data_IF_174303022372
#
_entry.id   IF_174303022372
#
_cell.length_a   1.000
_cell.length_b   1.000
_cell.length_c   1.000
_cell.angle_alpha   90.00
_cell.angle_beta   90.00
_cell.angle_gamma   90.00
#
_symmetry.space_group_name_H-M   'P 1'
#
loop_
_entity.id
_entity.type
_entity.pdbx_description
1 polymer ?
#
# COMPACT_ATOMS: atom_id res chain seq x y z
N UNK A 1 -37.62 -8.55 -5.08
CA UNK A 1 -37.20 -9.88 -5.45
C UNK A 1 -36.48 -10.22 -5.98
N UNK A 2 -37.08 -9.44 -7.44
CA UNK A 2 -36.30 -9.93 -9.29
C UNK A 2 -34.81 -9.34 -9.42
N UNK A 3 -34.43 -8.40 -8.44
CA UNK A 3 -33.11 -8.10 -8.59
C UNK A 3 -32.02 -8.91 -7.96
N UNK A 4 -32.91 -9.57 -6.81
CA UNK A 4 -32.01 -10.14 -5.94
C UNK A 4 -31.80 -11.49 -6.09
N UNK A 5 -32.68 -12.54 -7.30
CA UNK A 5 -32.56 -13.44 -7.76
C UNK A 5 -31.68 -13.75 -9.41
N UNK A 6 -31.76 -12.14 -9.66
CA UNK A 6 -30.66 -12.08 -10.91
C UNK A 6 -29.62 -11.82 -10.06
N UNK A 7 -29.23 -11.35 -9.23
CA UNK A 7 -27.87 -10.95 -8.86
C UNK A 7 -27.81 -12.87 -8.54
N UNK A 8 -28.29 -13.38 -7.79
CA UNK A 8 -27.84 -14.34 -6.92
C UNK A 8 -27.88 -15.83 -8.29
N UNK A 9 -28.55 -15.74 -9.21
CA UNK A 9 -28.18 -16.35 -10.82
C UNK A 9 -26.86 -16.07 -11.57
N UNK A 10 -26.32 -14.48 -11.13
CA UNK A 10 -25.59 -14.47 -12.07
C UNK A 10 -24.24 -14.70 -11.32
N UNK A 11 -24.56 -14.75 -10.12
CA UNK A 11 -23.08 -15.04 -9.24
C UNK A 11 -22.76 -16.62 -8.72
N UNK A 12 -24.01 -17.24 -9.08
CA UNK A 12 -23.82 -18.93 -9.25
C UNK A 12 -23.12 -19.34 -10.76
N UNK A 13 -23.91 -18.74 -11.76
CA UNK A 13 -23.39 -19.06 -12.76
C UNK A 13 -21.90 -18.35 -12.96
N UNK A 14 -21.38 -17.39 -13.09
CA UNK A 14 -20.07 -17.27 -12.73
C UNK A 14 -18.93 -18.36 -12.32
N UNK A 15 -19.14 -18.64 -10.64
CA UNK A 15 -18.82 -19.36 -10.02
C UNK A 15 -18.44 -20.28 -10.57
N UNK A 16 -19.56 -20.96 -11.23
CA UNK A 16 -19.90 -22.48 -11.53
C UNK A 16 -19.10 -22.29 -13.58
N UNK A 17 -19.02 -21.12 -13.81
CA UNK A 17 -18.06 -21.35 -15.13
C UNK A 17 -17.01 -21.37 -15.04
N UNK A 18 -16.43 -20.31 -13.91
CA UNK A 18 -14.69 -20.29 -13.37
C UNK A 18 -14.42 -21.78 -12.82
N UNK A 19 -15.14 -22.47 -12.26
CA UNK A 19 -14.81 -23.93 -11.89
C UNK A 19 -14.76 -24.82 -12.71
N UNK A 20 -15.40 -24.86 -13.78
CA UNK A 20 -15.80 -25.71 -15.00
C UNK A 20 -14.26 -24.99 -15.61
N UNK A 21 -13.88 -23.99 -15.63
CA UNK A 21 -13.07 -23.66 -16.51
C UNK A 21 -11.22 -24.36 -15.65
N UNK A 22 -11.59 -24.11 -14.42
CA UNK A 22 -10.58 -24.54 -13.61
C UNK A 22 -10.29 -26.52 -14.32
N UNK A 23 -11.11 -27.16 -14.36
CA UNK A 23 -11.59 -28.57 -14.33
C UNK A 23 -11.10 -28.82 -15.98
N UNK A 24 -11.11 -27.83 -16.77
CA UNK A 24 -11.20 -28.23 -18.54
C UNK A 24 -9.78 -28.30 -18.29
N UNK A 25 -9.03 -26.54 -17.50
CA UNK A 25 -7.54 -26.29 -18.18
C UNK A 25 -6.71 -26.29 -16.86
N UNK A 26 -6.79 -26.77 -16.47
CA UNK A 26 -5.73 -27.79 -14.69
C UNK A 26 -4.68 -27.43 -14.73
N UNK A 27 -3.77 -27.41 -15.87
CA UNK A 27 -2.05 -26.55 -16.19
C UNK A 27 -2.27 -25.15 -16.52
N UNK A 28 -3.18 -25.06 -17.01
CA UNK A 28 -2.96 -23.52 -16.76
C UNK A 28 -3.56 -22.57 -15.52
N UNK A 29 -4.25 -23.76 -15.04
CA UNK A 29 -4.38 -23.15 -13.89
C UNK A 29 -3.44 -23.52 -12.84
N UNK A 30 -2.58 -24.10 -12.64
CA UNK A 30 -1.83 -24.74 -11.90
C UNK A 30 -0.57 -23.91 -12.18
N UNK A 31 -0.22 -23.73 -13.61
CA UNK A 31 1.07 -23.07 -13.82
C UNK A 31 0.66 -21.22 -13.05
N UNK A 32 -0.11 -20.50 -13.36
CA UNK A 32 -1.02 -19.39 -12.91
C UNK A 32 -0.92 -19.11 -11.01
N UNK A 33 -1.23 -20.49 -10.74
CA UNK A 33 -1.15 -20.10 -9.21
C UNK A 33 0.33 -20.91 -8.88
N UNK A 34 1.25 -21.25 -9.40
CA UNK A 34 2.63 -21.59 -9.18
C UNK A 34 3.22 -19.60 -9.02
N UNK A 35 3.26 -19.14 -10.20
CA UNK A 35 3.44 -17.81 -10.45
C UNK A 35 2.48 -16.79 -9.32
N UNK A 36 1.46 -16.91 -9.03
CA UNK A 36 0.87 -15.93 -8.12
C UNK A 36 1.51 -16.42 -7.00
N UNK A 37 1.68 -17.55 -6.22
CA UNK A 37 2.85 -17.72 -5.39
C UNK A 37 4.30 -17.24 -5.47
N UNK A 38 4.41 -17.56 -6.87
CA UNK A 38 5.90 -17.20 -6.77
C UNK A 38 6.11 -15.21 -6.30
N UNK A 39 5.42 -14.60 -6.97
CA UNK A 39 5.08 -13.18 -7.08
C UNK A 39 4.98 -12.72 -5.64
N UNK A 40 4.55 -13.68 -4.81
CA UNK A 40 3.78 -13.16 -3.55
C UNK A 40 4.34 -13.70 -2.91
N UNK A 41 5.69 -15.18 -2.09
CA UNK A 41 6.56 -14.80 -1.90
C UNK A 41 8.24 -14.19 -2.03
N UNK A 42 8.40 -14.46 -3.00
CA UNK A 42 9.47 -13.78 -3.40
C UNK A 42 9.78 -11.92 -3.25
N UNK A 43 8.39 -11.45 -3.59
CA UNK A 43 8.04 -10.12 -3.88
C UNK A 43 7.74 -9.70 -2.78
N UNK A 44 6.46 -9.86 -2.44
CA UNK A 44 5.16 -9.23 -1.53
C UNK A 44 5.53 -9.49 -0.23
N UNK A 45 6.07 -10.67 0.06
CA UNK A 45 6.14 -11.07 1.81
C UNK A 45 7.23 -10.54 2.58
N UNK A 46 8.28 -10.81 1.71
CA UNK A 46 9.81 -9.85 2.56
C UNK A 46 9.57 -8.59 2.28
N UNK A 47 8.85 -7.73 0.99
CA UNK A 47 8.75 -6.23 1.48
C UNK A 47 7.99 -5.30 2.46
N UNK A 48 6.79 -6.37 2.85
CA UNK A 48 5.67 -6.03 3.40
C UNK A 48 6.04 -6.26 5.31
N UNK A 49 6.43 -7.79 5.47
CA UNK A 49 6.13 -8.30 6.52
C UNK A 49 6.89 -7.34 7.81
N UNK A 50 8.33 -6.73 7.46
CA UNK A 50 8.86 -5.70 8.57
C UNK A 50 7.57 -4.03 9.14
N UNK A 51 6.97 -3.65 7.74
CA UNK A 51 6.09 -2.64 7.58
C UNK A 51 5.06 -3.29 8.29
N UNK A 52 4.42 -4.15 8.21
CA UNK A 52 3.54 -4.03 8.80
C UNK A 52 3.67 -5.06 10.12
N UNK A 53 4.60 -5.23 10.80
CA UNK A 53 5.01 -5.77 12.43
C UNK A 53 4.96 -4.22 13.07
N UNK A 54 6.01 -3.31 12.15
CA UNK A 54 6.04 -1.82 13.04
C UNK A 54 5.00 -1.34 12.92
N UNK A 55 4.58 -1.44 12.17
CA UNK A 55 3.07 -0.93 12.34
C UNK A 55 2.14 -1.05 13.35
N UNK A 56 1.93 -2.39 13.48
CA UNK A 56 1.19 -2.89 14.66
C UNK A 56 1.66 -2.71 15.57
N UNK A 57 3.38 -2.86 16.24
CA UNK A 57 3.72 -2.20 17.29
C UNK A 57 3.68 -0.70 17.39
N UNK A 58 3.72 -0.01 16.75
CA UNK A 58 3.46 1.72 17.24
C UNK A 58 1.74 2.27 17.40
N UNK A 59 1.36 1.15 16.36
CA UNK A 59 -0.25 0.74 17.17
C UNK A 59 -0.64 0.37 18.43
N UNK A 60 -0.12 -0.40 18.96
CA UNK A 60 0.43 -1.14 20.20
C UNK A 60 0.95 -0.34 21.45
N UNK A 61 1.35 0.54 21.15
CA UNK A 61 2.38 1.45 21.69
C UNK A 61 1.70 3.04 21.66
N UNK A 62 0.90 3.28 21.31
CA UNK A 62 -0.08 4.39 20.91
C UNK A 62 0.48 5.72 20.21
N UNK A 63 1.35 5.38 19.39
CA UNK A 63 2.05 6.16 18.83
C UNK A 63 0.44 7.02 17.45
N UNK A 64 -0.02 6.31 17.12
CA UNK A 64 -1.06 6.87 16.19
C UNK A 64 -1.55 7.83 16.36
N UNK A 65 -2.01 8.44 18.00
CA UNK A 65 -2.62 9.67 18.59
C UNK A 65 -1.30 10.50 18.80
N UNK A 66 -0.34 10.83 19.05
CA UNK A 66 0.58 11.47 18.39
C UNK A 66 1.06 11.74 17.42
N UNK A 67 1.46 10.77 16.05
CA UNK A 67 1.18 11.41 15.17
C UNK A 67 -0.17 11.92 14.67
N UNK A 68 -1.17 11.54 15.39
CA UNK A 68 -2.41 12.06 14.65
C UNK A 68 -2.80 13.88 15.19
N UNK A 69 -1.79 14.02 16.52
CA UNK A 69 -1.78 15.42 16.97
C UNK A 69 -1.16 16.39 15.73
N UNK A 70 -0.10 15.74 15.45
CA UNK A 70 1.39 16.48 14.29
C UNK A 70 0.62 16.59 13.42
N UNK A 71 -0.09 15.93 12.57
CA UNK A 71 -0.90 15.65 11.15
C UNK A 71 -2.46 16.53 11.45
N UNK A 72 -3.03 16.40 12.67
CA UNK A 72 -4.19 17.31 12.54
C UNK A 72 -4.60 18.99 11.74
N UNK A 73 -3.18 19.57 11.79
CA UNK A 73 -3.52 21.07 10.81
C UNK A 73 -2.97 20.49 9.50
N UNK A 74 -2.60 19.51 8.98
CA UNK A 74 -2.93 18.80 7.41
C UNK A 74 -4.01 18.25 7.21
N UNK A 75 -4.32 17.24 7.62
CA UNK A 75 -5.23 16.52 7.48
C UNK A 75 -6.63 17.03 7.85
N UNK A 76 -7.08 17.76 8.34
CA UNK A 76 -8.29 18.79 8.71
C UNK A 76 -9.06 19.51 7.73
N UNK A 77 -7.87 20.42 7.27
CA UNK A 77 -8.19 21.41 5.93
C UNK A 77 -7.65 20.88 4.89
N UNK A 78 -6.97 19.82 4.58
CA UNK A 78 -6.54 19.14 3.26
C UNK A 78 -7.76 18.41 2.99
N UNK A 79 -8.02 17.25 3.78
CA UNK A 79 -8.89 16.15 3.56
C UNK A 79 -10.10 16.13 4.22
N UNK A 80 -10.48 17.10 5.23
CA UNK A 80 -11.53 16.78 6.35
C UNK A 80 -11.69 15.64 7.03
N UNK A 81 -10.45 15.03 7.61
CA UNK A 81 -10.57 14.05 8.29
C UNK A 81 -9.90 14.38 9.69
N UNK A 82 -10.03 13.90 10.43
CA UNK A 82 -9.32 14.26 12.18
C UNK A 82 -8.16 13.59 12.04
N UNK A 83 -7.39 14.25 12.69
CA UNK A 83 -5.81 13.94 12.61
C UNK A 83 -5.47 12.59 13.10
N UNK A 84 -6.47 12.10 13.96
CA UNK A 84 -5.90 9.96 13.93
C UNK A 84 -5.82 9.68 12.47
N UNK A 85 -6.17 9.83 11.07
CA UNK A 85 -6.03 9.71 10.64
C UNK A 85 -4.99 9.92 9.43
N UNK A 86 -4.25 10.88 9.89
CA UNK A 86 -2.72 10.76 9.13
C UNK A 86 -1.84 9.92 9.07
N UNK A 87 -2.10 9.27 10.83
CA UNK A 87 -1.42 8.14 11.24
C UNK A 87 -1.60 7.28 10.34
N UNK A 88 -2.92 6.69 9.77
CA UNK A 88 -3.08 6.08 8.80
C UNK A 88 -2.59 6.34 7.16
N UNK A 89 -2.85 7.04 7.41
CA UNK A 89 -2.34 8.37 5.62
C UNK A 89 -0.95 8.07 5.89
N UNK A 90 -0.32 8.06 7.00
CA UNK A 90 1.64 8.23 6.71
C UNK A 90 1.79 6.30 6.84
N UNK A 91 1.31 5.38 7.31
CA UNK A 91 1.15 4.02 7.29
C UNK A 91 0.93 3.42 6.23
N UNK A 92 -0.25 4.03 5.27
CA UNK A 92 -0.63 3.56 4.08
C UNK A 92 0.26 3.68 3.12
N UNK A 93 1.16 4.91 3.25
CA UNK A 93 1.99 5.49 2.46
C UNK A 93 3.57 4.24 2.10
N UNK A 94 3.71 4.52 3.77
CA UNK A 94 5.09 3.65 3.88
C UNK A 94 4.68 1.92 3.54
N UNK A 95 3.58 1.79 4.43
CA UNK A 95 3.16 0.00 3.88
C UNK A 95 2.33 -0.81 2.70
N UNK A 96 1.65 0.30 2.50
CA UNK A 96 1.08 0.19 1.19
C UNK A 96 -0.51 -0.46 1.43
N UNK A 97 -1.48 -0.98 0.02
CA UNK A 97 -2.65 -1.72 0.21
C UNK A 97 -1.95 -3.16 1.04
N UNK A 98 -3.22 -3.86 1.84
CA UNK A 98 -4.00 -3.19 2.06
C UNK A 98 -4.55 -2.39 3.72
N UNK A 99 -3.49 -2.00 3.96
CA UNK A 99 -2.88 -1.64 5.19
C UNK A 99 -3.67 -0.19 5.59
N UNK A 100 -3.70 0.62 4.78
CA UNK A 100 -4.51 1.91 4.92
C UNK A 100 -6.22 1.41 4.99
N UNK A 101 -6.97 0.78 4.59
CA UNK A 101 -8.27 -0.41 4.03
C UNK A 101 -8.15 -0.55 6.11
N UNK A 102 -7.53 -1.69 6.23
CA UNK A 102 -7.46 -2.63 7.77
C UNK A 102 -7.01 -1.19 8.95
N UNK A 103 -6.49 -0.46 8.87
CA UNK A 103 -6.43 0.86 10.08
C UNK A 103 -7.21 1.91 9.86
N UNK A 104 -8.25 2.44 8.76
CA UNK A 104 -9.22 2.57 8.56
C UNK A 104 -10.38 1.98 9.11
N UNK A 105 -10.74 0.67 9.10
CA UNK A 105 -11.60 0.07 9.29
C UNK A 105 -11.13 -0.11 10.77
N UNK A 106 -10.43 -0.32 11.25
CA UNK A 106 -9.95 -0.18 13.09
C UNK A 106 -10.41 1.00 13.74
N UNK A 107 -9.94 1.95 13.07
CA UNK A 107 -10.45 3.34 13.63
C UNK A 107 -11.72 3.35 13.89
N UNK A 108 -12.47 3.10 12.81
CA UNK A 108 -14.17 3.27 12.34
C UNK A 108 -14.56 2.24 13.33
N UNK A 109 -14.23 0.83 13.76
CA UNK A 109 -14.95 -0.09 15.10
C UNK A 109 -14.62 0.30 16.39
N UNK A 110 -13.24 1.47 16.39
CA UNK A 110 -13.20 1.69 17.84
C UNK A 110 -13.53 3.54 17.80
N UNK A 111 -14.86 3.65 16.85
CA UNK A 111 -15.74 4.73 16.84
C UNK A 111 -14.99 6.36 16.95
N UNK A 112 -13.79 6.13 16.66
CA UNK A 112 -12.52 7.22 16.53
C UNK A 112 -12.99 8.10 15.72
N UNK A 113 -13.42 7.40 14.35
CA UNK A 113 -13.71 8.65 13.00
C UNK A 113 -15.11 7.72 12.83
N UNK A 114 -15.96 8.77 12.51
CA UNK A 114 -17.25 8.86 11.57
C UNK A 114 -17.15 7.89 10.35
N UNK A 115 -18.01 7.28 9.83
CA UNK A 115 -18.28 6.88 8.84
C UNK A 115 -18.31 7.61 7.52
N UNK A 116 -18.53 8.73 7.66
CA UNK A 116 -18.18 9.13 6.30
C UNK A 116 -16.55 10.16 6.26
N UNK A 117 -15.59 10.04 7.82
CA UNK A 117 -14.74 10.53 8.08
C UNK A 117 -13.92 9.39 7.02
N UNK A 118 -14.21 8.00 7.55
CA UNK A 118 -13.83 6.64 7.20
C UNK A 118 -13.66 6.61 5.74
N UNK A 119 -14.81 6.19 5.34
CA UNK A 119 -15.30 6.57 3.79
C UNK A 119 -14.10 8.16 2.78
N UNK A 120 -13.59 8.49 3.29
CA UNK A 120 -12.82 9.78 2.61
C UNK A 120 -11.46 9.28 2.98
N UNK A 121 -11.23 8.54 4.69
CA UNK A 121 -9.67 8.71 4.21
C UNK A 121 -9.31 7.30 3.98
N UNK A 122 -10.00 5.95 3.85
CA UNK A 122 -9.90 4.97 2.87
C UNK A 122 -9.47 4.99 1.72
N UNK A 123 -10.04 6.04 0.90
CA UNK A 123 -10.24 6.37 -0.42
C UNK A 123 -9.04 7.31 -0.59
N UNK A 124 -7.76 7.39 0.19
CA UNK A 124 -6.55 7.96 -0.40
C UNK A 124 -5.53 7.38 0.72
N UNK A 125 -5.77 6.29 1.27
CA UNK A 125 -4.97 5.59 2.04
C UNK A 125 -4.43 4.53 1.43
N UNK A 126 -5.05 4.12 0.89
CA UNK A 126 -4.36 2.84 0.14
C UNK A 126 -3.55 3.43 -1.41
N UNK A 127 -2.18 2.97 -1.05
CA UNK A 127 -1.71 3.20 -2.64
C UNK A 127 -0.52 1.93 -2.73
N UNK A 128 0.10 1.97 -3.84
CA UNK A 128 1.15 1.29 -3.47
C UNK A 128 2.72 1.83 -2.71
N UNK A 129 3.57 0.94 -2.11
CA UNK A 129 4.53 1.58 -1.21
C UNK A 129 5.73 1.73 -2.21
N UNK A 130 6.57 2.58 -1.51
CA UNK A 130 7.74 2.46 -2.41
C UNK A 130 8.19 1.72 -2.53
N UNK A 131 8.73 0.34 -1.87
CA UNK A 131 9.30 -1.04 -2.29
C UNK A 131 8.82 -1.75 -3.71
N UNK A 132 7.64 -1.46 -3.42
CA UNK A 132 6.77 -2.43 -4.66
C UNK A 132 7.00 -1.50 -5.45
N UNK A 133 6.86 -0.06 -6.03
CA UNK A 133 7.06 1.03 -7.14
C UNK A 133 8.55 1.02 -7.30
N UNK A 134 9.70 1.03 -6.73
CA UNK A 134 11.19 1.12 -6.68
C UNK A 134 11.40 -0.04 -7.07
N UNK A 135 11.09 -1.29 -6.51
CA UNK A 135 11.87 -2.82 -6.48
C UNK A 135 11.41 -3.42 -7.58
N UNK A 136 10.35 -3.58 -7.47
CA UNK A 136 9.21 -4.68 -8.13
C UNK A 136 9.28 -3.87 -9.23
N UNK A 137 8.56 -2.82 -9.96
CA UNK A 137 7.70 -2.19 -10.90
C UNK A 137 8.93 -1.54 -12.03
N UNK A 138 10.13 -0.27 -10.90
CA UNK A 138 10.89 0.02 -11.96
C UNK A 138 12.38 -0.53 -11.74
N UNK A 139 13.01 -1.49 -10.92
CA UNK A 139 14.31 -1.69 -10.98
C UNK A 139 13.54 -3.52 -12.05
N UNK A 140 13.07 -4.45 -10.88
CA UNK A 140 12.40 -5.67 -11.66
C UNK A 140 12.26 -5.75 -12.82
N UNK A 141 10.82 -5.05 -13.19
CA UNK A 141 9.77 -4.67 -14.56
C UNK A 141 10.87 -4.44 -15.72
N UNK A 142 10.68 -2.52 -15.24
CA UNK A 142 11.42 -2.13 -16.44
C UNK A 142 13.11 -1.66 -16.61
N UNK A 143 13.37 -2.14 -15.43
CA UNK A 143 15.32 -2.94 -15.51
C UNK A 143 15.60 -1.18 -15.70
N UNK A 144 14.98 -0.35 -15.11
CA UNK A 144 15.21 1.19 -14.99
C UNK A 144 14.59 2.07 -13.71
N UNK A 145 15.76 2.27 -12.88
CA UNK A 145 15.39 2.37 -11.24
C UNK A 145 15.44 4.05 -11.72
N UNK A 146 15.86 4.83 -12.46
CA UNK A 146 15.20 6.49 -12.80
C UNK A 146 13.70 6.76 -13.17
N UNK A 147 12.69 5.92 -13.24
CA UNK A 147 11.88 5.52 -13.85
C UNK A 147 10.92 5.15 -12.38
N UNK A 148 10.94 4.81 -11.39
CA UNK A 148 10.33 4.78 -10.24
C UNK A 148 10.60 5.78 -9.61
N UNK A 149 11.14 6.97 -9.69
CA UNK A 149 11.01 8.51 -9.06
C UNK A 149 9.55 9.24 -9.71
N UNK A 150 9.26 8.79 -10.71
CA UNK A 150 8.78 9.75 -12.17
C UNK A 150 7.10 8.51 -11.29
N UNK A 151 7.64 7.27 -11.69
CA UNK A 151 6.37 6.58 -11.30
C UNK A 151 5.53 6.85 -9.53
N UNK A 152 6.78 6.97 -8.59
CA UNK A 152 6.37 7.00 -7.25
C UNK A 152 5.76 8.66 -6.97
N UNK A 153 6.11 9.94 -7.71
CA UNK A 153 5.98 10.89 -7.52
C UNK A 153 4.94 10.66 -8.41
N UNK A 154 4.35 10.96 -9.38
CA UNK A 154 3.05 10.58 -9.84
C UNK A 154 2.02 9.76 -9.38
N UNK A 155 2.40 8.88 -8.47
CA UNK A 155 0.92 7.70 -7.16
C UNK A 155 0.95 8.51 -6.32
N UNK A 156 1.79 9.02 -6.10
CA UNK A 156 1.41 9.82 -4.71
C UNK A 156 1.03 11.36 -4.51
N UNK A 157 1.13 12.05 -5.66
CA UNK A 157 0.55 12.94 -6.13
C UNK A 157 -0.89 12.74 -6.46
N UNK A 158 -0.99 11.66 -7.36
CA UNK A 158 -2.50 11.05 -7.88
C UNK A 158 -3.54 10.93 -6.67
N UNK A 159 -2.67 9.96 -5.19
CA UNK A 159 -3.09 9.96 -4.43
C UNK A 159 -3.88 11.21 -3.17
N UNK A 160 -2.85 12.03 -2.99
CA UNK A 160 -2.91 13.61 -2.65
C UNK A 160 -4.56 14.34 -3.39
N UNK A 161 -4.26 14.07 -5.12
CA UNK A 161 -5.67 14.89 -5.56
C UNK A 161 -6.66 13.76 -5.04
N UNK A 162 -6.43 12.41 -4.99
CA UNK A 162 -7.76 11.47 -4.30
C UNK A 162 -8.30 12.02 -3.22
N UNK A 163 -7.86 12.42 -2.30
CA UNK A 163 -7.94 13.12 -0.95
C UNK A 163 -8.72 14.48 -1.00
N UNK A 164 -8.11 15.28 -2.14
CA UNK A 164 -8.87 16.63 -1.88
C UNK A 164 -10.12 16.38 -2.90
N UNK A 165 -10.07 15.46 -3.52
CA UNK A 165 -11.80 15.16 -4.44
C UNK A 165 -12.89 14.72 -3.13
N UNK A 166 -12.41 13.90 -2.65
CA UNK A 166 -13.23 13.28 -1.48
C UNK A 166 -13.44 14.28 -0.47
N UNK A 167 -12.50 15.39 -0.06
CA UNK A 167 -12.70 16.26 0.48
C UNK A 167 -14.72 16.39 0.40
N UNK A 168 -14.92 17.27 -1.01
CA UNK A 168 -16.04 17.13 -1.39
C UNK A 168 -17.43 16.12 -1.39
N UNK A 169 -16.35 14.80 -0.99
CA UNK A 169 -17.85 14.07 -0.79
C UNK A 169 -18.26 13.71 0.30
N UNK A 170 -19.92 13.63 0.52
CA UNK A 170 -20.53 13.48 1.85
C UNK A 170 -21.44 14.52 2.24
N UNK A 171 -21.35 15.53 1.36
CA UNK A 171 -22.75 16.30 0.96
C UNK A 171 -23.01 17.43 2.64
N UNK A 172 -24.00 17.14 3.16
CA UNK A 172 -24.83 17.58 4.59
C UNK A 172 -24.58 17.28 5.76
N UNK A 173 -23.62 15.96 5.84
CA UNK A 173 -23.28 15.87 7.30
C UNK A 173 -21.83 16.65 7.36
N UNK A 174 -21.91 17.76 6.85
CA UNK A 174 -20.98 18.67 7.16
C UNK A 174 -20.99 19.39 8.24
N UNK A 175 -22.45 19.46 8.75
CA UNK A 175 -22.39 20.37 10.30
C UNK A 175 -22.28 19.99 11.38
N UNK A 176 -21.99 18.63 12.04
CA UNK A 176 -22.30 17.46 12.99
C UNK A 176 -20.25 17.67 12.77
N UNK A 177 -19.22 17.31 11.81
CA UNK A 177 -18.29 17.46 12.21
C UNK A 177 -17.51 18.65 12.45
N UNK A 178 -18.11 20.01 12.12
CA UNK A 178 -17.53 21.47 12.51
C UNK A 178 -18.25 21.74 13.60
N UNK A 179 -19.03 21.10 14.62
CA UNK A 179 -19.50 21.03 15.84
C UNK A 179 -18.25 20.20 16.93
N UNK A 180 -18.05 19.27 16.46
CA UNK A 180 -16.70 18.32 16.94
C UNK A 180 -15.20 19.28 17.31
N UNK A 181 -15.57 20.29 16.14
CA UNK A 181 -13.88 21.00 16.20
C UNK A 181 -13.61 22.73 17.24
N UNK A 182 -14.39 22.18 18.52
CA UNK A 182 -14.11 23.42 19.21
C UNK A 182 -13.28 23.22 20.49
N UNK A 183 -11.99 22.99 20.16
CA UNK A 183 -11.22 22.39 20.99
C UNK A 183 -9.90 22.77 20.66
N UNK A 184 -9.66 24.10 21.30
CA UNK A 184 -8.11 24.81 22.45
C UNK A 184 -6.71 24.39 20.97
N UNK A 185 -6.84 26.06 20.62
CA UNK A 185 -5.41 26.34 20.36
C UNK A 185 -4.28 26.45 21.31
N UNK A 186 -3.63 24.66 21.69
CA UNK A 186 -2.67 25.12 22.84
C UNK A 186 -1.62 24.11 22.30
N UNK A 187 -0.18 24.03 22.66
CA UNK A 187 0.60 23.35 22.60
C UNK A 187 0.88 21.80 22.19
N UNK A 188 0.47 21.83 20.64
CA UNK A 188 0.73 20.46 20.02
C UNK A 188 1.11 19.44 20.53
N UNK A 189 2.51 19.37 20.70
CA UNK A 189 3.61 18.41 20.96
C UNK A 189 3.03 18.19 22.95
N UNK A 190 2.63 18.87 23.36
CA UNK A 190 2.77 18.45 25.06
C UNK A 190 1.62 17.34 25.32
N UNK A 191 0.53 17.87 24.57
CA UNK A 191 -0.40 17.16 24.13
C UNK A 191 -0.83 15.67 23.49
N UNK A 192 0.20 16.05 22.33
CA UNK A 192 0.46 14.45 21.77
C UNK A 192 1.35 13.13 22.70
N UNK A 193 2.26 13.99 23.46
CA UNK A 193 2.74 13.13 23.79
C UNK A 193 2.14 12.74 25.68
N UNK A 194 1.28 13.65 25.76
CA UNK A 194 0.22 13.06 27.21
C UNK A 194 -0.57 12.01 26.95
N UNK A 195 -1.01 12.08 25.07
CA UNK A 195 -2.06 11.30 24.75
C UNK A 195 -1.43 9.66 24.44
N UNK A 196 0.19 9.86 23.77
CA UNK A 196 0.62 8.80 23.52
C UNK A 196 0.99 8.10 25.39
N UNK A 197 1.35 8.63 25.90
CA UNK A 197 1.85 8.46 27.45
C UNK A 197 0.23 7.66 27.67
N UNK A 198 -0.85 8.12 28.25
CA UNK A 198 -2.34 8.07 28.30
C UNK A 198 -2.69 6.43 27.68
N UNK A 199 -2.86 6.40 26.20
CA UNK A 199 -2.87 4.95 25.41
C UNK A 199 -1.93 4.01 26.33
N UNK A 200 -0.50 4.71 26.55
CA UNK A 200 0.19 3.42 26.60
C UNK A 200 0.22 2.83 28.07
N UNK A 201 -0.47 3.49 29.08
CA UNK A 201 -1.03 3.13 30.42
C UNK A 201 -2.38 2.28 30.23
N UNK A 202 -2.75 2.51 28.94
CA UNK A 202 -4.40 1.86 29.41
C UNK A 202 -3.90 0.28 28.51
N UNK A 203 -3.22 0.28 27.96
CA UNK A 203 -2.47 -1.41 27.46
C UNK A 203 -1.62 -1.58 28.52
N UNK A 204 -2.24 -2.92 29.10
CA UNK A 204 -0.97 -3.43 30.26
C UNK A 204 -0.55 -4.66 29.41
N UNK A 205 -0.93 -5.13 28.23
CA UNK A 205 -0.12 -5.93 27.98
C UNK A 205 1.55 -6.01 27.87
N UNK A 206 2.35 -7.14 27.94
CA UNK A 206 3.38 -6.57 27.81
C UNK A 206 4.29 -6.80 26.38
N UNK A 207 5.65 -6.07 26.64
CA UNK A 207 6.07 -5.95 25.18
C UNK A 207 6.28 -6.93 24.36
N UNK A 208 6.32 -8.62 25.17
CA UNK A 208 6.41 -9.69 24.31
C UNK A 208 5.52 -9.56 23.41
N UNK A 209 4.33 -9.88 24.35
CA UNK A 209 2.64 -9.89 24.08
C UNK A 209 2.33 -8.98 22.60
N UNK A 210 2.78 -7.35 22.94
CA UNK A 210 2.42 -6.79 21.81
C UNK A 210 3.45 -7.21 20.52
N UNK A 211 4.44 -7.89 20.35
CA UNK A 211 5.06 -8.17 19.39
C UNK A 211 4.46 -9.35 19.23
N UNK A 212 4.42 -10.75 19.74
CA UNK A 212 3.60 -11.57 19.11
C UNK A 212 2.60 -11.27 18.38
N UNK A 213 1.32 -10.49 18.94
CA UNK A 213 0.72 -10.11 18.74
C UNK A 213 0.55 -9.22 17.21
N UNK A 214 1.22 -8.61 17.07
CA UNK A 214 2.07 -7.73 15.57
C UNK A 214 2.41 -8.87 14.73
N UNK A 215 3.13 -9.28 15.08
CA UNK A 215 3.70 -10.97 13.93
C UNK A 215 2.49 -11.69 13.51
N UNK A 216 1.64 -11.67 14.70
CA UNK A 216 0.30 -12.85 14.05
C UNK A 216 -0.12 -12.04 12.95
N UNK A 217 -1.04 -10.78 13.52
CA UNK A 217 -1.61 -9.66 12.90
C UNK A 217 -1.09 -9.51 11.43
N UNK A 218 -0.14 -9.38 10.85
CA UNK A 218 1.11 -8.85 9.91
C UNK A 218 0.81 -10.43 9.03
N UNK A 219 0.91 -11.74 9.30
CA UNK A 219 0.84 -12.77 8.82
C UNK A 219 -0.38 -13.20 8.42
N UNK A 220 -1.25 -13.06 9.03
CA UNK A 220 -2.71 -13.02 8.65
C UNK A 220 -3.17 -12.15 7.30
N UNK A 221 -2.36 -10.86 7.69
CA UNK A 221 -2.80 -10.15 6.26
C UNK A 221 -2.08 -10.73 5.03
N UNK A 222 -1.37 -10.50 5.72
CA UNK A 222 -0.13 -11.27 4.34
C UNK A 222 -0.65 -12.68 3.64
N UNK A 223 -0.87 -13.71 4.52
CA UNK A 223 -1.78 -14.55 3.87
C UNK A 223 -3.16 -14.41 3.10
N UNK A 224 -3.59 -13.63 3.70
CA UNK A 224 -4.96 -12.91 2.95
C UNK A 224 -4.17 -12.40 1.07
N UNK A 225 -3.33 -11.82 1.79
CA UNK A 225 -2.79 -10.78 0.11
C UNK A 225 -2.37 -11.66 -1.03
N UNK A 226 -1.88 -13.03 -0.08
CA UNK A 226 -1.16 -14.26 -0.95
C UNK A 226 -2.69 -15.08 -1.55
N UNK A 227 -3.24 -15.02 -1.30
CA UNK A 227 -4.88 -16.02 -1.31
C UNK A 227 -5.27 -14.76 -2.52
N UNK A 228 -5.52 -13.98 -2.42
CA UNK A 228 -5.77 -12.54 -3.70
C UNK A 228 -4.94 -12.71 -4.58
N UNK A 229 -3.62 -12.59 -4.45
CA UNK A 229 -2.55 -12.53 -5.45
C UNK A 229 -2.88 -13.99 -6.38
N UNK A 230 -2.43 -15.05 -5.68
CA UNK A 230 -3.17 -16.35 -6.60
C UNK A 230 -4.24 -16.21 -7.46
N UNK A 231 -5.56 -15.97 -6.55
CA UNK A 231 -6.76 -16.10 -7.04
C UNK A 231 -6.93 -15.48 -8.36
N UNK A 232 -6.22 -14.01 -8.50
CA UNK A 232 -6.01 -13.28 -9.25
C UNK A 232 -4.96 -13.63 -10.59
N UNK A 233 -4.19 -14.43 -10.28
CA UNK A 233 -3.46 -14.67 -11.22
C UNK A 233 -4.24 -15.94 -12.21
N UNK A 234 -4.84 -16.80 -11.22
CA UNK A 234 -5.38 -18.17 -12.03
C UNK A 234 -6.78 -17.63 -12.95
N UNK A 235 -7.62 -16.05 -12.25
CA UNK A 235 -8.53 -15.74 -13.02
C UNK A 235 -7.98 -14.82 -14.54
N UNK A 236 -7.00 -13.96 -14.01
CA UNK A 236 -6.42 -13.33 -15.61
C UNK A 236 -5.76 -14.25 -16.59
N UNK A 237 -5.48 -15.47 -16.02
CA UNK A 237 -4.96 -16.67 -17.34
C UNK A 237 -6.25 -17.22 -17.87
N UNK A 238 -7.01 -17.41 -16.44
CA UNK A 238 -8.13 -18.39 -17.18
C UNK A 238 -9.56 -17.06 -18.38
N UNK A 239 -9.36 -16.02 -17.91
CA UNK A 239 -10.06 -15.09 -18.93
C UNK A 239 -9.27 -14.63 -20.12
N UNK A 240 -7.65 -15.08 -20.01
CA UNK A 240 -7.02 -14.69 -21.34
C UNK A 240 -7.35 -16.13 -22.37
N UNK A 241 -6.86 -17.16 -21.99
CA UNK A 241 -7.55 -18.68 -22.38
C UNK A 241 -9.20 -18.41 -22.79
N UNK A 242 -9.89 -18.25 -22.27
CA UNK A 242 -11.16 -17.75 -22.38
C UNK A 242 -11.86 -17.07 -23.69
N UNK A 243 -10.81 -16.28 -24.27
CA UNK A 243 -10.84 -15.13 -25.06
C UNK A 243 -11.34 -13.63 -24.85
N UNK A 244 -11.82 -13.59 -23.00
CA UNK A 244 -12.41 -12.73 -22.83
C UNK A 244 -11.59 -11.78 -22.57
N UNK A 245 -10.26 -11.72 -22.12
CA UNK A 245 -9.48 -10.44 -22.29
C UNK A 245 -9.14 -10.23 -23.77
N UNK A 246 -9.21 -10.76 -24.86
CA UNK A 246 -9.17 -10.24 -26.06
C UNK A 246 -10.54 -9.52 -26.42
N UNK A 247 -11.37 -10.01 -26.05
CA UNK A 247 -12.84 -9.06 -26.36
C UNK A 247 -12.43 -8.05 -25.93
N UNK A 248 -12.18 -7.84 -24.39
CA UNK A 248 -12.08 -6.63 -23.62
C UNK A 248 -11.21 -5.60 -24.31
N UNK A 249 -9.71 -5.74 -24.87
CA UNK A 249 -9.31 -5.22 -25.27
C UNK A 249 -9.54 -4.64 -26.75
N UNK A 250 -10.08 -5.36 -27.82
CA UNK A 250 -10.63 -4.60 -28.60
C UNK A 250 -11.12 -3.55 -28.48
N UNK A 251 -12.33 -3.45 -27.21
CA UNK A 251 -13.08 -2.22 -27.25
C UNK A 251 -12.11 -1.04 -26.78
N UNK A 252 -10.80 -1.77 -25.95
CA UNK A 252 -10.03 -0.28 -25.44
C UNK A 252 -8.88 0.09 -26.77
N UNK A 253 -8.57 -0.98 -27.52
CA UNK A 253 -8.01 -0.49 -28.91
C UNK A 253 -8.76 1.15 -29.37
N UNK A 254 -9.52 1.31 -29.41
CA UNK A 254 -10.33 2.78 -30.15
C UNK A 254 -9.78 3.57 -29.31
N UNK A 255 -10.32 3.45 -28.02
CA UNK A 255 -9.29 4.27 -27.17
C UNK A 255 -7.91 5.10 -27.23
N UNK A 256 -7.50 3.76 -26.85
CA UNK A 256 -5.97 4.17 -27.38
C UNK A 256 -5.38 4.26 -28.71
N UNK A 257 -5.80 4.00 -28.90
CA UNK A 257 -5.74 5.04 -30.90
C UNK A 257 -6.10 6.75 -30.97
N UNK A 258 -7.10 6.93 -29.99
CA UNK A 258 -7.47 8.09 -29.42
C UNK A 258 -6.67 9.00 -29.07
N UNK A 259 -5.90 8.14 -27.93
CA UNK A 259 -4.97 8.52 -27.08
C UNK A 259 -3.51 8.16 -27.78
N UNK A 260 -3.32 8.24 -28.82
CA UNK A 260 -1.75 7.39 -29.56
C UNK A 260 -1.23 6.93 -28.76
N UNK A 261 -2.21 5.75 -27.82
CA UNK A 261 -1.54 4.77 -27.36
C UNK A 261 -0.78 3.27 -28.50
N UNK A 262 0.12 2.94 -28.57
CA UNK A 262 -0.08 1.45 -29.34
C UNK A 262 -1.16 0.48 -28.74
N UNK A 263 -1.73 -0.39 -29.73
CA UNK A 263 -2.85 -1.45 -29.17
C UNK A 263 -2.75 -2.27 -28.32
N UNK A 264 -1.01 -2.56 -28.56
CA UNK A 264 -0.10 -3.37 -27.63
C UNK A 264 0.03 -3.52 -26.43
N UNK A 265 -0.35 -2.37 -25.75
CA UNK A 265 -0.71 -1.96 -24.77
C UNK A 265 -2.03 -2.54 -24.07
N UNK A 266 -3.32 -2.89 -24.77
CA UNK A 266 -4.55 -3.23 -24.78
C UNK A 266 -4.59 -4.07 -23.11
N UNK A 267 -3.94 -5.48 -23.76
CA UNK A 267 -3.67 -6.61 -23.19
C UNK A 267 -3.25 -6.69 -21.82
N UNK A 268 -2.27 -6.01 -21.53
CA UNK A 268 -1.43 -5.84 -20.89
C UNK A 268 -2.17 -5.02 -19.42
N UNK A 269 -2.80 -3.81 -20.00
CA UNK A 269 -3.90 -2.65 -19.26
C UNK A 269 -4.89 -3.77 -18.79
N UNK A 270 -5.72 -4.71 -19.50
CA UNK A 270 -6.70 -5.01 -19.14
C UNK A 270 -5.99 -6.22 -17.84
N UNK A 271 -4.90 -6.92 -17.99
CA UNK A 271 -4.10 -7.86 -17.15
C UNK A 271 -4.17 -6.80 -15.73
N UNK A 272 -3.77 -5.68 -15.96
CA UNK A 272 -3.14 -4.49 -14.85
C UNK A 272 -4.70 -4.72 -14.39
N UNK A 273 -6.17 -3.95 -14.68
CA UNK A 273 -7.11 -3.78 -14.08
C UNK A 273 -7.83 -5.15 -13.05
N UNK A 274 -6.48 -6.62 -13.58
CA UNK A 274 -7.28 -7.55 -12.51
C UNK A 274 -5.83 -7.59 -11.38
N UNK A 275 -4.89 -7.59 -12.13
CA UNK A 275 -3.93 -7.61 -10.78
C UNK A 275 -2.67 -6.57 -11.17
N UNK A 276 -2.37 -6.10 -10.55
CA UNK A 276 -1.29 -4.53 -11.26
C UNK A 276 0.31 -5.56 -11.16
N UNK A 277 0.18 -6.53 -10.80
CA UNK A 277 2.03 -7.01 -10.76
C UNK A 277 2.31 -7.23 -11.84
N UNK A 278 1.65 -8.32 -12.56
CA UNK A 278 1.79 -9.10 -13.71
C UNK A 278 1.25 -7.90 -14.25
N UNK A 279 -0.03 -6.87 -14.75
CA UNK A 279 -0.21 -5.70 -15.95
C UNK A 279 0.95 -4.58 -15.82
N UNK A 280 1.73 -4.80 -14.81
CA UNK A 280 3.14 -3.92 -14.81
C UNK A 280 4.06 -4.16 -15.42
N UNK A 281 4.30 -5.99 -14.95
CA UNK A 281 5.14 -6.41 -16.09
C UNK A 281 4.96 -6.84 -17.69
N UNK A 282 3.73 -7.09 -17.89
CA UNK A 282 3.32 -7.28 -19.31
C UNK A 282 3.36 -5.94 -19.85
N UNK A 283 3.15 -4.39 -19.68
CA UNK A 283 3.50 -3.17 -19.99
C UNK A 283 5.12 -3.32 -20.13
N UNK A 284 5.74 -3.73 -19.13
CA UNK A 284 7.11 -2.71 -19.58
C UNK A 284 7.80 -3.64 -20.87
N UNK A 285 6.98 -5.47 -21.14
CA UNK A 285 7.93 -6.02 -22.30
C UNK A 285 7.01 -5.36 -23.39
N UNK A 286 5.95 -4.39 -23.65
CA UNK A 286 5.47 -4.22 -24.90
C UNK A 286 6.77 -3.02 -25.70
N UNK A 287 7.20 -3.44 -26.70
CA UNK A 287 8.62 -2.73 -27.12
C UNK A 287 7.81 -2.16 -28.20
N UNK A 288 6.70 -2.30 -28.70
CA UNK A 288 6.23 -1.59 -29.63
C UNK A 288 5.68 0.30 -28.86
N UNK A 289 5.50 0.32 -28.06
CA UNK A 289 5.43 1.68 -26.59
C UNK A 289 6.40 2.29 -26.25
N UNK A 290 6.96 3.43 -26.58
CA UNK A 290 7.43 4.01 -25.90
C UNK A 290 8.00 4.64 -24.62
N UNK A 291 8.82 4.42 -23.53
CA UNK A 291 9.06 4.41 -22.52
C UNK A 291 7.74 5.42 -21.62
N UNK A 292 7.75 6.37 -22.01
CA UNK A 292 6.57 7.13 -22.01
C UNK A 292 5.17 7.06 -21.52
N UNK A 293 4.70 6.04 -22.73
CA UNK A 293 3.73 5.03 -22.47
C UNK A 293 3.27 4.14 -22.10
N UNK A 294 4.47 3.22 -21.75
CA UNK A 294 4.31 2.24 -20.88
C UNK A 294 4.55 2.82 -19.55
N UNK A 295 5.18 4.16 -19.13
CA UNK A 295 5.24 4.66 -17.91
C UNK A 295 3.42 5.34 -17.83
N UNK A 296 2.74 6.33 -18.24
CA UNK A 296 1.49 6.45 -18.80
C UNK A 296 0.24 5.35 -18.04
N UNK A 297 0.57 4.06 -18.68
CA UNK A 297 -0.10 2.75 -18.55
C UNK A 297 -0.05 1.87 -17.01
N UNK A 298 1.39 1.68 -16.70
CA UNK A 298 1.96 1.59 -15.32
C UNK A 298 1.25 2.80 -14.21
N UNK A 299 1.17 3.86 -14.34
CA UNK A 299 1.41 4.62 -13.43
C UNK A 299 -0.58 4.28 -13.31
N UNK A 300 -1.64 4.23 -14.33
CA UNK A 300 -2.89 3.97 -14.43
C UNK A 300 -2.87 3.17 -13.44
N UNK A 301 -2.30 1.53 -14.15
CA UNK A 301 -2.87 0.55 -13.15
C UNK A 301 -2.21 0.76 -11.83
N UNK A 302 -1.39 1.24 -11.19
CA UNK A 302 -1.13 1.56 -9.58
C UNK A 302 -1.77 2.24 -9.11
N UNK A 303 -2.29 3.30 -9.48
CA UNK A 303 -3.34 4.33 -9.04
C UNK A 303 -4.80 3.47 -9.01
N UNK A 304 -5.15 3.06 -9.82
CA UNK A 304 -6.46 2.03 -9.85
C UNK A 304 -6.09 0.89 -8.93
N UNK A 305 -4.74 0.45 -8.47
CA UNK A 305 -4.71 -0.86 -7.52
C UNK A 305 -5.50 -1.86 -8.04
N UNK A 306 -6.19 -2.06 -9.02
CA UNK A 306 -6.34 -3.19 -9.57
C UNK A 306 -7.70 -4.20 -8.70
N UNK A 307 -8.44 -5.11 -9.22
CA UNK A 307 -9.54 -5.39 -8.83
C UNK A 307 -8.80 -6.58 -7.70
N UNK A 308 -7.67 -7.03 -8.09
CA UNK A 308 -6.96 -8.33 -6.57
C UNK A 308 -7.28 -7.19 -5.28
N UNK A 309 -6.53 -5.80 -5.68
CA UNK A 309 -6.29 -5.25 -4.13
C UNK A 309 -7.54 -4.60 -3.42
N UNK A 310 -8.22 -3.95 -4.61
CA UNK A 310 -9.63 -3.89 -4.43
C UNK A 310 -10.71 -4.34 -3.48
N UNK A 311 -10.91 -5.93 -4.05
CA UNK A 311 -11.10 -7.31 -3.31
C UNK A 311 -10.65 -7.70 -1.81
N UNK A 312 -9.22 -7.58 -1.81
CA UNK A 312 -8.98 -7.24 -0.23
C UNK A 312 -9.40 -6.39 0.27
N UNK A 313 -9.06 -4.59 0.02
CA UNK A 313 -10.11 -3.39 0.40
C UNK A 313 -11.72 -3.91 0.75
N UNK A 314 -12.23 -4.83 0.11
CA UNK A 314 -13.52 -5.14 0.15
C UNK A 314 -13.81 -6.05 1.23
N UNK A 315 -12.78 -7.21 1.58
CA UNK A 315 -12.83 -8.05 2.36
C UNK A 315 -13.17 -7.50 4.07
N UNK A 316 -12.04 -6.67 4.07
CA UNK A 316 -11.43 -6.03 4.70
C UNK A 316 -12.96 -4.51 5.49
N UNK A 317 -13.08 -4.34 4.61
CA UNK A 317 -14.63 -2.95 4.88
C UNK A 317 -15.83 -3.77 4.87
N UNK A 318 -15.85 -5.19 4.55
CA UNK A 318 -16.96 -6.07 4.91
C UNK A 318 -17.41 -6.22 6.16
N UNK A 319 -16.47 -6.69 7.09
CA UNK A 319 -16.55 -5.93 8.82
C UNK A 319 -16.95 -4.83 9.15
N UNK A 320 -17.49 -3.52 8.32
CA UNK A 320 -18.00 -2.65 9.37
C UNK A 320 -18.90 -2.03 8.42
N UNK A 321 -19.16 -0.62 8.74
CA UNK A 321 -20.39 -0.39 8.23
C UNK A 321 -19.62 0.84 7.04
N UNK A 322 -18.40 0.77 6.56
CA UNK A 322 -17.82 1.53 5.43
C UNK A 322 -18.05 1.34 4.30
N UNK A 323 -18.95 2.27 2.78
CA UNK A 323 -19.32 2.07 1.83
C UNK A 323 -17.83 1.38 1.22
N UNK A 324 -18.10 0.67 0.49
CA UNK A 324 -16.87 -0.08 -0.79
C UNK A 324 -16.67 1.19 -1.83
N UNK A 325 -18.36 1.96 -2.83
CA UNK A 325 -18.41 2.67 -3.74
C UNK A 325 -17.27 3.98 -3.88
N UNK A 326 -17.73 4.72 -2.69
CA UNK A 326 -16.79 5.55 -3.15
C UNK A 326 -15.14 5.38 -3.03
N UNK A 327 -14.59 4.11 -2.36
CA UNK A 327 -13.46 3.80 -2.43
C UNK A 327 -12.75 3.07 -4.01
N UNK A 328 -13.98 2.80 -4.25
CA UNK A 328 -14.19 2.30 -5.73
C UNK A 328 -13.71 3.43 -6.73
N UNK A 329 -14.50 4.28 -6.77
CA UNK A 329 -14.38 5.32 -7.33
C UNK A 329 -13.41 6.14 -7.39
N UNK A 330 -12.76 6.80 -6.11
CA UNK A 330 -11.48 6.78 -5.90
C UNK A 330 -10.58 6.53 -6.42
N UNK A 331 -10.42 5.26 -6.97
CA UNK A 331 -8.97 4.30 -7.48
C UNK A 331 -9.27 4.45 -9.07
N UNK A 332 -10.34 5.26 -9.64
CA UNK A 332 -10.48 5.55 -11.04
C UNK A 332 -9.69 6.85 -10.94
N UNK A 333 -10.57 7.84 -10.43
CA UNK A 333 -9.22 9.24 -10.21
C UNK A 333 -7.76 9.32 -9.71
N UNK A 334 -7.54 7.84 -8.88
CA UNK A 334 -6.14 7.87 -8.72
C UNK A 334 -5.01 7.80 -9.76
N UNK A 335 -6.07 6.70 -10.42
CA UNK A 335 -5.19 6.34 -11.55
C UNK A 335 -5.31 7.31 -12.94
N UNK A 336 -6.00 7.79 -13.37
CA UNK A 336 -6.21 8.93 -14.30
C UNK A 336 -5.61 10.30 -14.08
N UNK A 337 -5.16 10.77 -11.98
CA UNK A 337 -4.52 11.26 -11.82
C UNK A 337 -3.16 11.06 -12.01
N UNK A 338 -2.53 10.03 -11.61
CA UNK A 338 -1.03 9.56 -11.87
C UNK A 338 -0.47 9.28 -13.28
N UNK A 339 -1.77 9.22 -14.04
CA UNK A 339 -1.36 9.11 -15.53
C UNK A 339 -0.90 10.43 -16.55
N UNK A 340 -1.96 11.43 -15.48
CA UNK A 340 -2.23 12.89 -16.18
C UNK A 340 -0.49 13.02 -15.62
N UNK A 341 -0.35 12.71 -14.51
CA UNK A 341 0.89 13.62 -13.31
C UNK A 341 1.82 12.81 -14.36
N UNK A 342 1.92 11.76 -14.63
CA UNK A 342 3.34 11.18 -15.20
C UNK A 342 3.25 12.30 -16.58
N UNK A 343 2.85 12.12 -17.02
CA UNK A 343 2.97 13.20 -18.74
C UNK A 343 3.32 14.73 -18.25
N UNK A 344 2.91 14.87 -17.11
CA UNK A 344 2.94 16.55 -16.80
C UNK A 344 4.66 16.98 -16.24
N UNK A 345 5.07 15.67 -15.61
CA UNK A 345 6.55 15.54 -14.73
C UNK A 345 7.13 14.68 -16.05
N UNK A 346 7.08 14.18 -16.99
CA UNK A 346 8.13 13.74 -18.11
C UNK A 346 9.04 14.27 -18.29
N UNK A 347 9.14 15.27 -18.69
CA UNK A 347 10.03 16.13 -19.57
C UNK A 347 10.89 17.15 -18.43
N UNK A 348 10.30 17.94 -17.20
CA UNK A 348 11.30 18.04 -16.36
C UNK A 348 12.10 17.26 -15.52
N UNK A 349 11.39 16.42 -15.17
CA UNK A 349 12.09 15.07 -14.45
C UNK A 349 12.52 13.95 -15.04
N UNK A 350 11.66 13.23 -15.69
CA UNK A 350 12.79 12.11 -16.12
C UNK A 350 13.90 12.49 -17.77
N UNK A 351 13.21 13.63 -17.97
CA UNK A 351 14.51 13.87 -18.76
C UNK A 351 15.61 14.39 -18.82
N UNK A 352 15.26 15.47 -17.61
CA UNK A 352 16.85 15.65 -17.07
C UNK A 352 17.41 15.22 -16.19
N UNK A 353 17.07 14.30 -15.34
CA UNK A 353 17.37 13.06 -14.63
C UNK A 353 18.39 12.17 -15.43
N UNK A 354 18.05 11.91 -17.00
CA UNK A 354 18.63 10.66 -17.58
C UNK A 354 19.83 11.47 -18.60
N UNK A 355 19.25 12.97 -18.80
CA UNK A 355 20.72 13.45 -19.63
C UNK A 355 21.91 13.77 -18.39
N UNK A 356 21.04 14.24 -17.20
CA UNK A 356 22.48 14.29 -16.18
C UNK A 356 23.36 12.65 -16.30
N UNK A 357 24.04 12.17 -16.76
CA UNK A 357 24.46 11.51 -16.25
C UNK A 357 24.67 10.73 -14.63
N UNK A 358 24.47 9.91 -13.71
CA UNK A 358 24.62 9.70 -12.55
C UNK A 358 26.13 9.49 -12.10
N UNK A 359 26.81 10.19 -12.75
CA UNK A 359 28.12 10.85 -12.19
C UNK A 359 28.34 11.36 -10.84
N UNK A 360 27.15 11.77 -9.89
CA UNK A 360 27.35 12.45 -9.04
C UNK A 360 26.54 11.72 -7.86
N UNK A 361 25.39 10.65 -8.16
CA UNK A 361 24.78 9.86 -7.26
C UNK A 361 25.44 8.62 -6.91
N UNK A 362 25.83 9.09 -5.85
CA UNK A 362 27.05 7.74 -5.07
C UNK A 362 25.74 6.69 -4.44
N UNK A 363 25.28 5.84 -4.78
CA UNK A 363 24.66 4.86 -4.00
C UNK A 363 24.87 4.73 -2.78
N UNK A 364 23.77 4.96 -1.62
CA UNK A 364 23.63 4.79 -0.31
C UNK A 364 24.76 3.47 0.43
N UNK A 365 24.22 2.67 -0.65
CA UNK A 365 25.19 1.38 -0.84
C UNK A 365 26.37 0.90 -1.43
N UNK A 366 27.10 1.82 -2.22
CA UNK A 366 28.66 2.19 -2.72
C UNK A 366 29.15 3.20 -1.74
N UNK A 367 28.64 3.71 -0.99
CA UNK A 367 29.85 4.07 -0.16
C UNK A 367 30.56 3.39 0.83
N UNK A 368 31.40 3.15 -0.57
CA UNK A 368 32.42 2.02 -0.14
C UNK A 368 33.39 2.44 1.16
N UNK A 369 33.31 1.39 2.13
CA UNK A 369 34.17 1.61 3.00
C UNK A 369 33.94 3.47 4.16
N UNK A 370 32.86 3.15 4.78
CA UNK A 370 32.82 3.91 6.01
C UNK A 370 34.24 3.36 6.88
N UNK A 371 34.96 3.87 7.11
CA UNK A 371 36.13 3.17 8.01
C UNK A 371 35.79 3.00 9.37
N UNK A 372 34.75 4.10 9.76
CA UNK A 372 33.76 4.38 11.14
C UNK A 372 33.16 3.17 11.52
N UNK A 373 32.34 2.39 10.61
CA UNK A 373 31.44 1.23 10.80
C UNK A 373 31.93 0.17 11.03
N UNK A 374 33.22 -0.08 10.01
CA UNK A 374 34.19 -0.87 10.22
C UNK A 374 35.08 -1.00 11.60
N UNK A 375 35.52 0.28 11.73
CA UNK A 375 36.16 0.38 13.62
C UNK A 375 35.20 0.10 14.69
N UNK A 376 33.73 0.64 14.28
CA UNK A 376 32.70 0.23 15.41
C UNK A 376 32.55 -1.17 15.42
N UNK A 377 32.27 -1.40 14.42
CA UNK A 377 31.67 -3.14 14.52
C UNK A 377 33.49 -4.37 15.28
N UNK A 378 34.58 -3.67 14.89
CA UNK A 378 35.99 -4.11 15.42
C UNK A 378 35.79 -3.47 17.29
N UNK A 379 35.41 -2.50 17.51
CA UNK A 379 35.46 -2.08 18.59
C UNK A 379 34.31 -3.03 19.27
N UNK A 380 33.30 -3.21 18.71
CA UNK A 380 31.94 -3.85 19.29
C UNK A 380 32.60 -5.22 19.42
N UNK A 381 33.58 -5.96 18.72
CA UNK A 381 34.13 -7.19 18.69
C UNK A 381 34.88 -7.40 19.89
N UNK A 382 35.98 -6.16 20.26
CA UNK A 382 37.42 -6.49 21.01
C UNK A 382 36.45 -6.26 22.54
N UNK A 383 35.98 -4.73 22.49
CA UNK A 383 35.44 -4.29 23.92
C UNK A 383 34.29 -4.57 24.58
N UNK A 384 33.09 -5.18 22.98
CA UNK A 384 31.86 -5.25 23.83
C UNK A 384 31.88 -6.90 24.56
N UNK A 385 32.71 -8.44 24.78
CA UNK A 385 32.60 -9.24 25.63
C UNK A 385 33.06 -8.73 27.11
N UNK A 386 34.17 -7.66 27.30
CA UNK A 386 34.57 -7.27 28.56
C UNK A 386 33.98 -6.26 29.17
N UNK A 387 33.09 -5.03 28.17
CA UNK A 387 31.95 -4.49 28.98
C UNK A 387 30.86 -5.52 29.61
N UNK A 388 30.05 -6.51 28.72
CA UNK A 388 29.63 -7.62 29.20
C UNK A 388 30.44 -8.17 30.58
N UNK A 389 31.54 -8.73 30.44
CA UNK A 389 31.70 -9.74 31.69
C UNK A 389 31.55 -8.67 32.95
N UNK A 390 32.20 -7.46 32.79
CA UNK A 390 32.44 -6.35 33.79
C UNK A 390 31.02 -6.19 34.31
N UNK A 391 30.03 -5.70 33.72
CA UNK A 391 28.33 -5.39 33.81
C UNK A 391 27.90 -6.85 34.46
N UNK A 392 28.22 -8.20 33.89
CA UNK A 392 27.97 -8.77 34.61
C UNK A 392 28.48 -9.57 36.08
N UNK A 393 29.67 -8.89 36.17
CA UNK A 393 30.32 -9.58 37.75
C UNK A 393 29.79 -8.51 38.56
N UNK A 394 30.05 -6.65 38.05
CA UNK A 394 28.91 -5.86 39.27
C UNK A 394 27.37 -5.77 39.32
N UNK A 395 27.17 -6.66 38.42
CA UNK A 395 25.53 -6.99 38.90
C UNK A 395 25.19 -7.68 39.67
N UNK A 396 26.21 -9.34 39.38
CA UNK A 396 26.82 -10.40 40.45
C UNK A 396 26.83 -9.51 42.18
N UNK A 397 27.56 -8.70 42.26
CA UNK A 397 28.51 -8.12 43.44
C UNK A 397 27.28 -7.19 44.04
N UNK A 398 26.48 -6.49 43.36
CA UNK A 398 25.04 -5.50 43.64
C UNK A 398 24.24 -6.91 43.86
N UNK A 399 24.00 -7.82 43.52
CA UNK A 399 22.88 -8.83 43.86
C UNK A 399 22.84 -9.31 45.14
N UNK A 400 24.38 -9.79 45.23
CA UNK A 400 24.96 -10.38 46.48
C UNK A 400 25.01 -9.66 47.71
N UNK A 401 25.23 -8.01 47.28
CA UNK A 401 25.39 -7.16 48.33
C UNK A 401 23.72 -6.31 48.87
N UNK A 402 22.86 -7.47 47.74
CA UNK A 402 21.08 -7.11 48.07
C UNK A 402 20.96 -8.34 49.28
N UNK A 403 21.58 -8.95 49.14
CA UNK A 403 20.84 -10.47 49.83
C UNK A 403 21.03 -10.95 51.04
N UNK A 404 22.92 -10.66 51.29
CA UNK A 404 23.09 -10.33 52.61
C UNK A 404 23.11 -9.48 52.93
#
# INVERSE_FOLDING_TARGET
MFKSKIKTLALSMSVTLFAASLIIMPGESLEASIRGLDMWWEIVFPSLLPFFIVSEMLIGFGVVRFIGVMLEPLMRPLFRVPGVGGFVWAMGMASGFPSGAKLTARLRQEEQITKLEAERLVSFTNSSNPLFIFGAVSVGFFQNATLGIVLAAAHYIGNICVGVVMRFYGGKEKEELRNRSSGKKGFIIREAFSALHRTRLQDKRPIGKLLGDAVTSSIQTLLMIGGFIILFSVINKMLYHLHITTFIAEGFSTLFILLQLPEQLSIPFISGLFEITLGSKLTSGVNEATLLQQAIITSFILGFSGFSVQAQVASILAETDIRFKPFFYARFVHGIAASVTTIIIWKPIYERFSDEQLSNAIPVFAMKNNAFWTEMLYWFKTAGPVITIFSLILYIVLYVRRKG
#
